data_IF_227009872168
#
_entry.id   IF_227009872168
#
_cell.length_a   1.000
_cell.length_b   1.000
_cell.length_c   1.000
_cell.angle_alpha   90.00
_cell.angle_beta   90.00
_cell.angle_gamma   90.00
#
_symmetry.space_group_name_H-M   'P 1'
#
loop_
_entity.id
_entity.type
_entity.pdbx_description
1 polymer ?
#
# COMPACT_ATOMS: atom_id res chain seq x y z
N UNK A 1 -7.25 -4.30 -2.81
CA UNK A 1 -7.04 -5.54 -2.68
C UNK A 1 -5.60 -5.44 -1.64
N UNK A 2 -4.92 -6.13 -1.28
CA UNK A 2 -3.35 -6.76 -0.79
C UNK A 2 -2.86 -7.65 -1.79
N UNK A 3 -1.29 -7.81 -2.39
CA UNK A 3 -1.06 -9.14 -2.60
C UNK A 3 0.01 -8.69 -2.51
N UNK A 4 1.19 -9.71 -2.63
CA UNK A 4 2.48 -10.03 -2.39
C UNK A 4 2.61 -11.50 -3.23
N UNK A 5 4.48 -11.52 -3.67
CA UNK A 5 4.59 -12.68 -4.70
C UNK A 5 5.14 -13.88 -3.59
N UNK A 6 4.22 -15.10 -4.08
CA UNK A 6 4.59 -16.27 -3.53
C UNK A 6 5.69 -17.08 -4.28
N UNK A 7 6.31 -18.31 -3.52
CA UNK A 7 6.95 -19.45 -3.97
C UNK A 7 6.56 -19.84 -5.30
N UNK A 8 5.45 -20.38 -5.10
CA UNK A 8 4.60 -21.23 -5.99
C UNK A 8 4.23 -19.57 -7.32
N UNK A 9 5.05 -18.55 -7.43
CA UNK A 9 5.08 -17.67 -8.55
C UNK A 9 6.00 -18.20 -9.71
N UNK A 10 7.30 -18.72 -9.09
CA UNK A 10 8.42 -18.70 -9.49
C UNK A 10 8.74 -17.77 -10.39
N UNK A 11 8.83 -18.30 -12.18
CA UNK A 11 9.18 -16.87 -13.35
C UNK A 11 8.32 -16.15 -13.82
N UNK A 12 7.21 -16.45 -12.94
CA UNK A 12 6.19 -16.10 -13.55
C UNK A 12 5.56 -14.56 -12.59
N UNK A 13 6.68 -14.32 -11.98
CA UNK A 13 6.84 -12.94 -11.35
C UNK A 13 8.15 -12.52 -11.38
N UNK A 14 8.02 -11.36 -11.25
CA UNK A 14 9.43 -10.64 -11.10
C UNK A 14 10.28 -10.98 -10.75
N UNK A 15 11.74 -11.09 -10.84
CA UNK A 15 13.39 -11.64 -10.74
C UNK A 15 13.76 -10.71 -9.22
N UNK A 16 13.32 -9.22 -9.46
CA UNK A 16 13.64 -8.22 -8.77
C UNK A 16 13.58 -8.09 -7.51
N UNK A 17 12.56 -8.37 -6.92
CA UNK A 17 11.63 -7.79 -5.48
C UNK A 17 12.73 -8.09 -4.68
N UNK A 18 13.08 -6.98 -3.76
CA UNK A 18 13.82 -6.70 -2.99
C UNK A 18 14.08 -7.79 -1.51
N UNK A 19 12.60 -8.24 -1.20
CA UNK A 19 12.62 -9.13 -0.42
C UNK A 19 12.12 -10.87 -1.19
N UNK A 20 12.07 -11.89 -0.22
CA UNK A 20 11.92 -13.47 -0.06
C UNK A 20 10.40 -13.29 -0.73
N UNK A 21 10.06 -13.73 -1.92
CA UNK A 21 8.93 -14.83 -1.91
C UNK A 21 7.95 -15.28 -0.39
N UNK A 22 6.39 -14.96 -0.53
CA UNK A 22 6.09 -15.40 0.69
C UNK A 22 6.28 -17.02 0.21
N UNK A 23 5.88 -17.86 1.09
CA UNK A 23 5.81 -19.34 1.06
C UNK A 23 4.69 -19.65 1.64
N UNK A 24 3.34 -20.23 1.95
CA UNK A 24 2.51 -20.43 2.93
C UNK A 24 2.64 -21.90 3.14
N UNK A 25 3.58 -22.66 2.82
CA UNK A 25 3.34 -23.65 3.32
C UNK A 25 4.64 -23.81 4.20
N UNK A 26 5.55 -22.86 4.66
CA UNK A 26 6.58 -22.38 5.88
C UNK A 26 6.01 -22.19 7.06
N UNK A 27 4.63 -21.40 7.01
CA UNK A 27 3.83 -20.97 7.76
C UNK A 27 2.70 -21.91 8.34
N UNK A 28 2.96 -22.32 10.08
CA UNK A 28 1.71 -22.77 10.27
C UNK A 28 0.26 -21.87 10.74
N UNK A 29 0.55 -21.13 10.53
CA UNK A 29 -0.81 -20.09 10.41
C UNK A 29 -1.49 -19.73 8.88
N UNK A 30 -1.01 -20.36 8.19
CA UNK A 30 -1.58 -20.22 6.68
C UNK A 30 -2.52 -20.96 5.89
N UNK A 31 -3.86 -20.31 5.39
CA UNK A 31 -4.94 -20.92 5.02
C UNK A 31 -5.12 -21.04 3.50
N UNK A 32 -5.11 -21.20 2.75
CA UNK A 32 -5.89 -21.34 1.27
C UNK A 32 -7.64 -20.69 1.56
N UNK A 33 -7.65 -20.27 0.79
CA UNK A 33 -8.83 -19.61 1.33
C UNK A 33 -10.44 -19.93 -0.31
N UNK A 34 -10.89 -21.19 0.18
CA UNK A 34 -12.29 -21.54 -0.53
C UNK A 34 -12.80 -20.46 -1.03
N UNK A 35 -13.92 -21.51 -1.99
CA UNK A 35 -14.74 -20.25 -2.85
C UNK A 35 -15.62 -20.27 -2.37
N UNK A 36 -16.42 -21.01 -1.45
CA UNK A 36 -17.48 -20.88 -0.65
C UNK A 36 -17.25 -19.82 0.51
N UNK A 37 -15.76 -19.73 1.26
CA UNK A 37 -15.36 -19.38 2.14
C UNK A 37 -15.84 -17.78 2.47
N UNK A 38 -16.63 -17.02 3.16
CA UNK A 38 -17.15 -16.06 3.55
C UNK A 38 -15.83 -14.46 3.36
N UNK A 39 -14.59 -15.11 3.72
CA UNK A 39 -13.28 -15.05 3.34
C UNK A 39 -12.78 -14.24 1.61
N UNK A 40 -13.57 -14.97 1.37
CA UNK A 40 -13.37 -15.40 -0.29
C UNK A 40 -13.75 -13.72 -1.46
N UNK A 41 -13.24 -12.89 -1.23
CA UNK A 41 -13.83 -10.90 -0.81
C UNK A 41 -12.73 -10.58 -2.03
N UNK A 42 -12.60 -10.21 -3.03
CA UNK A 42 -11.95 -9.44 -4.19
C UNK A 42 -12.33 -8.02 -3.99
N UNK A 43 -13.36 -7.30 -3.88
CA UNK A 43 -13.92 -5.97 -4.49
C UNK A 43 -14.28 -6.33 -5.85
N UNK A 44 -13.69 -5.04 -7.12
CA UNK A 44 -14.05 -5.34 -8.30
C UNK A 44 -12.84 -5.38 -8.87
N UNK A 45 -12.56 -6.17 -9.73
CA UNK A 45 -13.29 -7.60 -10.32
C UNK A 45 -13.67 -7.83 -9.06
N UNK A 46 -14.98 -9.13 -9.24
CA UNK A 46 -14.97 -10.11 -8.23
C UNK A 46 -14.36 -11.28 -8.33
N UNK A 47 -13.86 -12.28 -6.74
CA UNK A 47 -13.04 -13.41 -7.16
C UNK A 47 -13.64 -13.94 -8.14
N UNK A 48 -12.64 -14.72 -8.63
CA UNK A 48 -12.59 -15.96 -9.39
C UNK A 48 -12.44 -17.27 -8.40
N UNK A 49 -13.19 -18.37 -9.03
CA UNK A 49 -12.66 -19.76 -8.71
C UNK A 49 -12.36 -20.98 -9.10
N UNK A 50 -11.05 -21.69 -8.91
CA UNK A 50 -10.48 -22.39 -9.70
C UNK A 50 -10.08 -23.73 -8.49
N UNK A 51 -10.38 -24.91 -8.70
CA UNK A 51 -10.37 -26.08 -7.76
C UNK A 51 -10.27 -25.85 -6.77
N UNK A 52 -12.13 -25.21 -6.72
CA UNK A 52 -12.57 -25.10 -4.90
C UNK A 52 -11.29 -23.80 -3.86
N UNK A 53 -10.29 -22.95 -4.81
CA UNK A 53 -9.75 -22.18 -4.38
C UNK A 53 -10.27 -20.97 -5.06
N UNK A 54 -9.98 -19.76 -4.17
CA UNK A 54 -10.67 -18.78 -4.51
C UNK A 54 -9.26 -17.30 -5.11
N UNK A 55 -9.33 -17.30 -6.27
CA UNK A 55 -8.65 -16.75 -6.76
C UNK A 55 -9.04 -14.83 -7.52
N UNK A 56 -7.91 -14.14 -7.39
CA UNK A 56 -8.19 -12.97 -7.93
C UNK A 56 -7.45 -12.35 -9.01
N UNK A 57 -7.88 -11.36 -9.62
CA UNK A 57 -7.15 -10.76 -10.97
C UNK A 57 -7.19 -9.03 -10.59
N UNK A 58 -6.36 -8.82 -11.00
CA UNK A 58 -6.15 -7.09 -10.59
C UNK A 58 -5.28 -6.34 -11.77
N UNK A 59 -5.93 -5.34 -12.73
CA UNK A 59 -5.47 -4.82 -13.99
C UNK A 59 -5.28 -3.05 -13.44
N UNK A 60 -4.55 -2.91 -13.74
CA UNK A 60 -3.33 -1.28 -13.96
C UNK A 60 -3.66 -0.61 -15.15
N UNK A 61 -3.73 1.30 -15.07
CA UNK A 61 -4.27 1.69 -16.32
C UNK A 61 -3.07 1.59 -16.77
N UNK A 62 -1.76 1.60 -16.53
CA UNK A 62 -0.46 1.15 -16.76
C UNK A 62 -0.77 -0.21 -17.38
N UNK A 63 -1.45 -0.71 -18.27
CA UNK A 63 -1.82 -2.41 -18.58
C UNK A 63 -0.72 -3.41 -17.86
N UNK A 64 -0.22 -3.14 -16.76
CA UNK A 64 -0.14 -4.13 -15.97
C UNK A 64 -1.17 -4.80 -15.19
N UNK A 65 -1.07 -6.26 -14.64
CA UNK A 65 -1.92 -7.19 -13.94
C UNK A 65 -0.98 -8.13 -13.06
N UNK A 66 -1.95 -8.29 -11.99
CA UNK A 66 -1.65 -9.49 -11.09
C UNK A 66 -2.65 -10.38 -10.58
N UNK A 67 -2.47 -11.73 -10.28
CA UNK A 67 -3.09 -12.71 -10.39
C UNK A 67 -2.52 -13.69 -9.24
N UNK A 68 -3.54 -13.84 -8.59
CA UNK A 68 -3.22 -15.14 -7.89
C UNK A 68 -4.55 -15.52 -6.94
N UNK A 69 -4.07 -16.45 -5.71
CA UNK A 69 -5.00 -17.28 -4.84
C UNK A 69 -5.23 -16.25 -3.60
N UNK A 70 -6.04 -15.88 -2.95
CA UNK A 70 -6.34 -15.93 -1.50
C UNK A 70 -6.06 -16.68 -0.58
N UNK A 71 -5.10 -16.21 0.35
CA UNK A 71 -4.57 -17.13 1.12
C UNK A 71 -4.63 -16.18 2.63
N UNK A 72 -4.96 -16.66 3.88
CA UNK A 72 -5.06 -15.66 5.05
C UNK A 72 -3.84 -16.44 5.89
N UNK A 73 -3.00 -15.39 6.54
CA UNK A 73 -1.59 -15.50 7.36
C UNK A 73 -1.89 -14.56 8.34
N UNK A 74 -0.80 -14.34 9.20
CA UNK A 74 -1.30 -13.17 10.05
C UNK A 74 0.42 -12.44 9.69
N UNK A 75 -0.28 -10.77 9.97
CA UNK A 75 -0.03 -9.92 9.74
C UNK A 75 0.87 -9.12 10.77
N UNK A 76 2.56 -9.08 11.38
CA UNK A 76 2.57 -8.49 12.65
C UNK A 76 2.29 -6.99 11.75
N UNK A 77 2.07 -6.07 13.43
CA UNK A 77 2.36 -4.55 13.38
C UNK A 77 3.39 -4.57 14.18
N UNK A 78 4.43 -4.05 13.53
CA UNK A 78 5.85 -3.20 14.85
C UNK A 78 5.79 -2.31 15.64
N UNK A 79 4.11 -1.97 16.18
CA UNK A 79 4.04 -1.58 16.81
C UNK A 79 4.14 -2.24 18.55
N UNK A 80 4.21 -3.35 18.48
CA UNK A 80 3.59 -4.33 20.18
C UNK A 80 2.35 -4.71 19.92
N UNK A 81 1.34 -4.51 19.06
CA UNK A 81 0.27 -4.60 18.56
C UNK A 81 0.05 -6.02 18.07
N UNK A 82 -0.65 -6.98 19.11
CA UNK A 82 -0.90 -8.57 18.87
C UNK A 82 -1.17 -8.98 17.27
N UNK A 83 -0.92 -10.14 16.41
CA UNK A 83 -0.68 -10.35 15.41
C UNK A 83 -1.73 -10.22 14.83
N UNK A 84 -2.72 -9.98 13.45
CA UNK A 84 -3.69 -10.16 13.10
C UNK A 84 -3.82 -11.30 11.89
N UNK A 85 -4.92 -11.85 11.77
CA UNK A 85 -5.05 -12.66 10.99
C UNK A 85 -5.55 -11.99 9.63
N UNK A 86 -4.93 -11.75 8.45
CA UNK A 86 -5.29 -11.06 7.50
C UNK A 86 -5.25 -11.62 5.82
N UNK A 87 -6.48 -11.23 5.29
CA UNK A 87 -6.75 -12.18 3.75
C UNK A 87 -6.18 -11.17 2.78
N UNK A 88 -5.13 -12.33 2.00
CA UNK A 88 -4.20 -10.96 0.97
C UNK A 88 -4.34 -12.53 -0.45
N UNK A 89 -3.71 -11.49 -1.43
CA UNK A 89 -3.59 -12.01 -2.69
C UNK A 89 -2.06 -12.76 -2.64
N UNK A 90 -1.73 -13.99 -2.75
CA UNK A 90 -0.97 -14.29 -2.69
C UNK A 90 -0.25 -14.97 -4.68
N UNK A 91 0.41 -13.91 -5.14
CA UNK A 91 0.62 -13.64 -6.15
C UNK A 91 1.09 -15.22 -7.37
N UNK A 92 0.82 -15.41 -8.51
CA UNK A 92 1.32 -16.81 -9.17
C UNK A 92 1.38 -16.08 -10.53
N UNK A 93 1.31 -14.69 -10.62
CA UNK A 93 1.72 -14.08 -11.81
C UNK A 93 1.34 -12.95 -11.82
N UNK A 94 2.68 -12.66 -12.97
CA UNK A 94 2.85 -10.71 -12.86
C UNK A 94 2.75 -10.62 -14.23
N UNK A 95 2.80 -9.15 -14.32
CA UNK A 95 2.57 -8.87 -16.12
C UNK A 95 2.94 -6.98 -16.24
N UNK A 96 3.85 -6.33 -16.71
CA UNK A 96 4.09 -5.12 -17.36
C UNK A 96 5.19 -4.69 -16.30
N UNK A 97 4.59 -3.31 -15.55
CA UNK A 97 5.56 -2.91 -14.98
C UNK A 97 6.25 -3.55 -13.18
N UNK A 98 4.60 -4.31 -13.27
CA UNK A 98 4.88 -5.01 -11.64
C UNK A 98 5.71 -6.51 -11.66
N UNK A 99 5.81 -6.94 -12.88
CA UNK A 99 7.16 -8.04 -13.12
C UNK A 99 8.47 -7.21 -12.81
N UNK A 100 8.52 -5.75 -13.45
CA UNK A 100 9.88 -5.26 -13.28
C UNK A 100 10.27 -4.88 -12.04
N UNK A 101 9.47 -4.54 -11.41
CA UNK A 101 9.94 -3.42 -10.24
C UNK A 101 10.17 -4.33 -8.83
N UNK A 102 11.25 -3.19 -8.14
CA UNK A 102 11.64 -3.84 -7.05
C UNK A 102 10.75 -4.52 -5.70
N UNK A 103 9.72 -3.58 -5.56
CA UNK A 103 8.58 -3.67 -4.75
C UNK A 103 7.80 -5.31 -4.05
N UNK A 104 7.58 -5.77 -2.89
CA UNK A 104 7.43 -7.13 -3.05
C UNK A 104 5.62 -7.19 -2.51
N UNK A 105 5.43 -6.85 -3.88
CA UNK A 105 3.67 -6.55 -3.95
C UNK A 105 3.33 -5.18 -3.36
N UNK A 106 1.88 -5.48 -3.58
CA UNK A 106 1.20 -4.11 -3.09
C UNK A 106 0.04 -3.83 -2.31
N UNK A 107 0.11 -3.07 -1.51
CA UNK A 107 -0.48 -2.68 -0.37
C UNK A 107 -1.47 -2.01 -0.64
N UNK A 108 -3.11 -2.77 -0.82
CA UNK A 108 -4.45 -2.16 -1.22
C UNK A 108 -5.31 -1.67 -0.20
N UNK A 109 -5.25 -0.30 -0.21
CA UNK A 109 -5.89 0.78 0.93
C UNK A 109 -7.53 1.22 0.62
N UNK A 110 -8.21 0.45 -0.16
CA UNK A 110 -9.28 1.14 -1.50
C UNK A 110 -10.72 1.12 -0.17
N UNK A 111 -11.61 1.47 -0.39
CA UNK A 111 -13.14 1.42 0.22
C UNK A 111 -13.61 -0.03 -0.03
N UNK A 112 -12.98 -1.20 0.56
CA UNK A 112 -13.54 -2.71 0.49
C UNK A 112 -12.82 -3.60 1.57
N UNK A 113 -13.71 -4.54 2.10
CA UNK A 113 -13.05 -5.25 2.88
C UNK A 113 -12.25 -6.31 2.17
N UNK A 114 -11.93 -6.44 1.37
CA UNK A 114 -10.33 -7.00 1.14
C UNK A 114 -9.12 -5.83 1.43
N UNK A 115 -9.33 -4.83 1.95
CA UNK A 115 -8.17 -4.02 2.12
C UNK A 115 -7.58 -4.21 3.68
N UNK A 116 -6.49 -3.68 3.61
CA UNK A 116 -5.73 -4.53 5.13
C UNK A 116 -6.03 -3.84 5.81
N UNK A 117 -6.44 -2.31 6.00
CA UNK A 117 -7.31 -1.23 6.55
C UNK A 117 -8.36 -1.67 6.96
N UNK A 118 -9.59 -2.24 6.10
CA UNK A 118 -10.50 -2.47 7.15
C UNK A 118 -10.73 -3.77 7.61
N UNK A 119 -9.23 -4.65 7.43
CA UNK A 119 -8.89 -5.90 8.45
C UNK A 119 -8.64 -5.45 9.39
N UNK A 120 -7.68 -4.61 9.42
CA UNK A 120 -7.52 -4.29 10.59
C UNK A 120 -8.58 -2.90 11.66
N UNK A 121 -9.54 -2.99 11.41
CA UNK A 121 -10.86 -2.08 11.67
C UNK A 121 -11.43 -3.15 11.98
N UNK A 122 -11.80 -4.34 11.44
CA UNK A 122 -12.83 -5.36 12.01
C UNK A 122 -11.86 -6.12 13.40
N UNK A 123 -11.10 -6.03 13.05
CA UNK A 123 -9.79 -7.02 14.05
C UNK A 123 -9.59 -5.88 15.40
N UNK A 124 -10.28 -4.49 15.31
CA UNK A 124 -10.46 -3.31 16.41
C UNK A 124 -9.11 -3.48 16.86
N UNK A 125 -7.68 -2.96 15.76
CA UNK A 125 -6.85 -2.86 15.56
C UNK A 125 -6.15 -0.99 15.41
N UNK A 126 -7.13 -1.08 15.20
CA UNK A 126 -6.98 0.45 14.22
C UNK A 126 -8.45 1.27 14.26
N UNK A 127 -8.36 2.67 14.19
CA UNK A 127 -8.95 3.48 13.82
C UNK A 127 -9.31 3.26 12.04
N UNK A 128 -10.76 3.40 12.00
CA UNK A 128 -11.06 3.73 10.39
C UNK A 128 -10.59 4.89 9.61
N UNK A 129 -9.69 5.16 9.93
CA UNK A 129 -8.77 6.27 9.07
C UNK A 129 -7.47 5.99 9.00
N UNK A 130 -6.64 6.59 7.77
CA UNK A 130 -5.21 6.75 7.62
C UNK A 130 -4.73 7.81 7.12
N UNK A 131 -3.28 8.33 7.30
CA UNK A 131 -2.60 9.54 6.14
C UNK A 131 -1.51 8.71 5.86
N UNK A 132 -1.14 9.59 4.38
CA UNK A 132 -0.09 9.63 3.70
C UNK A 132 0.39 10.52 3.87
N UNK A 133 1.44 10.91 3.70
CA UNK A 133 2.60 11.96 3.81
C UNK A 133 3.80 11.62 3.15
N UNK A 134 3.70 11.48 1.91
CA UNK A 134 4.79 11.63 0.59
C UNK A 134 5.77 12.54 1.01
N UNK A 135 7.24 12.04 1.12
CA UNK A 135 8.33 13.46 1.14
C UNK A 135 8.87 13.69 0.04
N UNK A 136 10.56 14.30 0.18
CA UNK A 136 11.18 14.71 -0.76
C UNK A 136 11.05 13.49 -1.94
N UNK A 137 12.13 13.75 -2.75
CA UNK A 137 12.78 12.55 -3.81
C UNK A 137 13.69 11.77 -3.08
N UNK A 138 14.54 11.85 -2.01
CA UNK A 138 15.28 11.54 -1.54
C UNK A 138 15.00 10.08 -0.55
N UNK A 139 13.33 10.13 -0.94
CA UNK A 139 12.85 8.74 0.21
C UNK A 139 12.28 8.70 1.67
N UNK A 140 11.58 10.12 1.68
CA UNK A 140 11.06 9.85 3.37
C UNK A 140 9.50 10.29 3.19
N UNK A 141 9.44 10.22 4.47
CA UNK A 141 7.32 10.43 4.44
C UNK A 141 7.26 8.65 5.76
N UNK A 142 5.83 8.97 5.58
CA UNK A 142 4.98 8.39 6.72
C UNK A 142 3.51 7.60 5.50
N UNK A 143 3.40 6.25 6.21
CA UNK A 143 1.88 6.14 6.38
C UNK A 143 1.67 5.74 7.53
N UNK A 144 0.54 6.04 7.99
CA UNK A 144 0.37 6.00 9.24
C UNK A 144 -1.76 5.24 8.88
N UNK A 145 -1.82 4.40 10.17
CA UNK A 145 -2.64 2.91 9.82
C UNK A 145 -3.60 3.87 11.23
N UNK A 146 -5.02 3.94 11.33
CA UNK A 146 -5.69 4.70 12.39
C UNK A 146 -5.37 5.94 12.29
N UNK A 147 -5.62 6.68 14.12
CA UNK A 147 -5.79 7.66 14.02
C UNK A 147 -4.82 7.76 15.13
N UNK A 148 -3.67 8.65 14.34
CA UNK A 148 -2.58 9.12 15.03
C UNK A 148 -2.82 10.74 15.84
N UNK A 149 -3.70 11.18 15.64
CA UNK A 149 -4.04 12.84 15.15
C UNK A 149 -3.37 13.55 14.65
N UNK A 150 -3.99 14.64 14.09
CA UNK A 150 -3.51 15.82 13.32
C UNK A 150 -2.23 16.59 14.06
N UNK A 151 -1.10 16.82 13.10
CA UNK A 151 0.57 17.04 13.77
C UNK A 151 0.06 18.31 13.85
N UNK A 152 0.74 18.87 15.04
CA UNK A 152 0.32 20.09 15.93
C UNK A 152 0.85 21.29 14.70
N UNK A 153 -0.11 22.27 14.38
CA UNK A 153 0.09 23.07 12.93
C UNK A 153 0.48 22.74 11.76
N UNK A 154 -0.65 21.79 11.32
CA UNK A 154 -0.98 21.52 10.13
C UNK A 154 -2.46 21.84 10.49
N UNK A 155 -2.99 22.49 9.35
CA UNK A 155 -4.63 23.11 8.81
C UNK A 155 -5.09 21.95 7.73
N UNK A 156 -6.46 21.75 8.36
CA UNK A 156 -6.91 20.52 7.24
C UNK A 156 -8.33 21.52 6.83
N UNK A 157 -8.91 22.34 7.44
CA UNK A 157 -10.19 23.35 6.81
C UNK A 157 -10.06 23.99 6.24
N UNK A 158 -10.87 23.61 4.95
CA UNK A 158 -10.54 23.92 3.55
C UNK A 158 -9.16 24.74 3.03
N UNK A 159 -8.97 23.52 2.08
CA UNK A 159 -7.39 23.66 2.13
C UNK A 159 -7.20 24.18 0.70
N UNK A 160 -6.76 25.35 0.03
CA UNK A 160 -6.11 26.04 -0.96
C UNK A 160 -4.79 25.24 -1.05
N UNK A 161 -4.77 24.13 -2.17
CA UNK A 161 -3.48 23.40 -2.53
C UNK A 161 -2.75 24.24 -3.41
N UNK A 162 -1.72 24.72 -2.90
CA UNK A 162 -0.80 25.10 -3.63
C UNK A 162 0.37 24.59 -4.53
N UNK A 163 0.49 23.89 -5.42
CA UNK A 163 1.05 23.25 -6.08
C UNK A 163 2.58 23.74 -6.03
N UNK A 164 3.64 23.83 -5.32
CA UNK A 164 5.44 23.95 -6.27
C UNK A 164 5.66 23.42 -7.05
N UNK A 165 6.54 23.71 -7.73
CA UNK A 165 7.13 23.17 -8.72
C UNK A 165 7.81 21.58 -8.68
N UNK A 166 7.83 21.42 -7.22
CA UNK A 166 8.43 19.87 -6.88
C UNK A 166 6.66 19.16 -6.79
N UNK A 167 5.82 19.56 -6.97
CA UNK A 167 4.82 18.95 -7.18
C UNK A 167 3.90 18.62 -8.67
N UNK A 168 4.48 19.34 -9.64
CA UNK A 168 4.24 18.96 -10.69
C UNK A 168 5.70 18.68 -12.14
N UNK A 169 6.70 19.11 -11.71
CA UNK A 169 7.72 19.23 -12.64
C UNK A 169 8.19 17.97 -11.64
N UNK A 170 8.74 16.96 -12.84
CA UNK A 170 9.99 15.71 -12.84
C UNK A 170 10.81 16.20 -13.61
N UNK A 171 12.35 15.90 -12.98
CA UNK A 171 13.92 15.84 -13.73
C UNK A 171 13.80 15.17 -14.85
N UNK A 172 14.20 15.83 -15.94
CA UNK A 172 14.38 14.64 -16.75
C UNK A 172 15.47 13.82 -17.43
N UNK A 173 15.67 13.12 -17.53
CA UNK A 173 16.53 11.76 -17.37
C UNK A 173 17.68 12.01 -18.48
N UNK A 174 17.11 13.01 -19.18
CA UNK A 174 18.36 13.11 -20.48
C UNK A 174 18.68 14.82 -20.38
N UNK A 175 19.89 15.34 -19.89
CA UNK A 175 20.22 16.58 -19.73
C UNK A 175 20.10 17.27 -18.65
N UNK A 176 21.38 17.79 -17.90
CA UNK A 176 21.05 18.67 -16.78
C UNK A 176 19.82 20.17 -16.93
N UNK A 177 19.28 20.56 -15.55
CA UNK A 177 18.41 21.55 -15.72
C UNK A 177 17.32 21.20 -16.42
N UNK A 178 17.07 20.37 -17.01
CA UNK A 178 15.46 20.03 -17.87
C UNK A 178 14.30 19.50 -17.45
N UNK A 179 13.25 19.52 -16.90
CA UNK A 179 12.22 19.27 -16.37
C UNK A 179 10.93 18.77 -17.19
N UNK A 180 10.55 18.06 -17.18
CA UNK A 180 8.92 17.82 -17.50
C UNK A 180 7.66 18.47 -16.35
N UNK A 181 6.65 19.12 -17.06
CA UNK A 181 5.44 18.99 -16.91
C UNK A 181 4.39 17.79 -16.67
N UNK A 182 4.26 17.50 -15.35
CA UNK A 182 2.96 16.08 -14.77
C UNK A 182 2.15 16.27 -14.66
N UNK A 183 1.25 17.53 -15.66
CA UNK A 183 -0.02 17.56 -16.08
C UNK A 183 0.04 17.39 -17.40
N UNK A 184 -1.22 16.17 -17.46
CA UNK A 184 -1.73 15.43 -18.80
C UNK A 184 -3.01 15.47 -18.59
N UNK A 185 -3.56 15.47 -20.01
CA UNK A 185 -4.79 15.52 -20.64
C UNK A 185 -5.23 13.89 -20.45
N UNK A 186 -6.04 13.52 -19.36
CA UNK A 186 -6.74 12.18 -19.01
C UNK A 186 -8.05 11.99 -19.41
N UNK A 187 -8.31 12.94 -21.21
CA UNK A 187 -9.32 12.76 -21.24
C UNK A 187 -10.88 12.68 -20.65
N UNK A 188 -11.60 11.45 -20.95
CA UNK A 188 -12.83 11.54 -20.14
C UNK A 188 -12.81 10.54 -18.94
N UNK A 189 -11.41 10.52 -18.22
CA UNK A 189 -11.75 9.52 -17.36
C UNK A 189 -11.04 10.70 -16.02
N UNK A 190 -11.32 11.09 -15.68
CA UNK A 190 -11.65 12.45 -14.90
C UNK A 190 -10.29 12.64 -14.62
N UNK A 191 -9.64 13.33 -13.66
CA UNK A 191 -8.39 13.79 -12.91
C UNK A 191 -7.86 12.94 -11.83
N UNK A 192 -6.85 11.87 -12.29
CA UNK A 192 -5.91 11.53 -11.41
C UNK A 192 -5.03 12.35 -10.57
N UNK A 193 -4.79 12.50 -9.41
CA UNK A 193 -3.58 13.25 -8.34
C UNK A 193 -3.10 12.10 -7.81
N UNK A 194 -1.70 12.00 -8.84
CA UNK A 194 -1.09 11.12 -8.60
C UNK A 194 0.28 11.73 -6.91
N UNK A 195 1.22 10.76 -6.07
CA UNK A 195 1.66 11.31 -5.33
C UNK A 195 2.59 11.78 -5.53
N UNK A 196 3.34 12.21 -6.54
CA UNK A 196 4.21 14.33 -6.86
C UNK A 196 3.57 15.00 -6.39
N UNK A 197 1.81 15.63 -6.75
CA UNK A 197 1.22 16.43 -6.42
C UNK A 197 0.78 16.66 -5.04
N UNK A 198 1.31 15.15 -3.99
CA UNK A 198 1.16 15.16 -2.43
C UNK A 198 2.60 15.36 -1.95
N UNK A 199 3.18 15.26 -2.53
CA UNK A 199 4.84 15.81 -1.69
C UNK A 199 4.67 16.95 -0.75
N UNK A 200 5.13 16.76 0.36
CA UNK A 200 5.01 17.49 1.37
C UNK A 200 3.49 18.03 1.88
N UNK A 201 2.77 17.30 1.75
CA UNK A 201 0.79 17.49 2.02
C UNK A 201 0.38 16.15 2.79
N UNK A 202 0.09 16.55 4.05
CA UNK A 202 0.06 15.43 4.99
C UNK A 202 -2.03 14.90 4.50
N UNK A 203 -2.03 14.06 3.47
CA UNK A 203 -3.50 13.82 3.22
C UNK A 203 -4.01 12.88 4.07
N UNK A 204 -4.76 12.55 4.83
CA UNK A 204 -5.89 12.42 5.78
C UNK A 204 -6.94 11.74 5.29
N UNK A 205 -7.11 10.38 5.21
CA UNK A 205 -8.11 9.91 5.23
C UNK A 205 -9.37 9.31 5.86
N UNK A 206 -10.44 10.16 6.58
CA UNK A 206 -11.50 9.74 7.89
C UNK A 206 -12.01 8.91 6.44
N UNK A 207 -12.11 7.40 7.18
CA UNK A 207 -13.17 6.35 5.94
C UNK A 207 -14.42 6.53 6.29
N UNK A 208 -14.87 6.63 8.03
CA UNK A 208 -15.50 6.69 8.59
C UNK A 208 -16.58 7.90 8.38
N UNK A 209 -15.99 8.32 8.01
CA UNK A 209 -16.68 10.07 8.04
C UNK A 209 -17.10 10.60 6.91
N UNK A 210 -16.28 9.64 5.35
CA UNK A 210 -16.86 10.23 4.23
C UNK A 210 -15.68 11.17 3.43
N UNK A 211 -14.81 11.58 4.06
CA UNK A 211 -13.83 12.71 4.50
C UNK A 211 -12.17 12.66 4.19
N UNK A 212 -11.85 13.01 3.11
CA UNK A 212 -10.18 13.63 2.73
C UNK A 212 -9.98 14.78 3.37
N UNK A 213 -9.12 15.21 4.49
CA UNK A 213 -8.30 16.23 4.30
C UNK A 213 -7.22 16.26 3.57
N UNK A 214 -6.39 17.57 3.58
CA UNK A 214 -5.10 17.47 3.06
C UNK A 214 -4.39 19.05 4.14
N UNK A 215 -3.31 18.81 4.27
CA UNK A 215 -2.35 20.18 4.86
C UNK A 215 -0.87 20.13 4.56
N UNK A 216 -0.76 21.30 4.72
CA UNK A 216 0.93 20.99 4.27
C UNK A 216 1.40 20.58 5.46
N UNK A 217 2.57 20.41 5.10
CA UNK A 217 3.44 20.03 5.95
C UNK A 217 5.04 19.09 5.77
N UNK A 218 6.18 19.20 6.42
CA UNK A 218 7.21 18.59 6.16
C UNK A 218 7.01 17.32 6.58
N UNK A 219 6.58 15.83 5.82
CA UNK A 219 6.71 15.06 5.84
C UNK A 219 7.83 14.15 6.28
N UNK A 220 8.73 14.83 6.12
CA UNK A 220 10.08 13.97 6.59
C UNK A 220 10.37 13.79 7.88
N UNK A 221 10.01 15.17 8.67
CA UNK A 221 9.90 15.24 10.04
C UNK A 221 9.23 14.34 10.82
N UNK A 222 7.69 13.84 10.22
CA UNK A 222 7.07 13.27 10.56
C UNK A 222 6.94 11.63 10.85
N UNK A 223 7.84 11.33 9.64
CA UNK A 223 8.62 10.14 9.66
C UNK A 223 9.65 9.78 10.79
N UNK A 224 10.28 10.88 11.24
CA UNK A 224 11.37 11.15 12.45
C UNK A 224 10.64 10.54 13.99
N UNK A 225 9.62 11.20 14.16
CA UNK A 225 8.86 10.92 15.14
C UNK A 225 7.94 9.46 15.97
N UNK A 226 7.78 8.57 14.71
CA UNK A 226 7.13 7.33 14.58
C UNK A 226 8.32 6.05 14.50
N UNK A 227 9.62 7.04 15.16
CA UNK A 227 10.76 5.41 15.78
C UNK A 227 10.28 4.79 16.65
N UNK A 228 10.04 3.68 16.93
CA UNK A 228 9.95 2.98 18.41
C UNK A 228 11.18 3.08 19.19
N UNK A 229 11.44 2.70 20.33
CA UNK A 229 12.18 3.04 21.30
C UNK A 229 13.26 2.03 21.16
N UNK A 230 12.69 0.50 20.22
CA UNK A 230 13.88 -0.51 20.15
C UNK A 230 14.13 -1.28 18.98
N UNK A 231 14.51 0.06 17.63
CA UNK A 231 15.41 -0.12 16.71
C UNK A 231 16.91 -0.76 16.56
N UNK A 232 17.58 -1.47 17.14
CA UNK A 232 19.32 -1.75 17.12
C UNK A 232 18.87 -2.44 15.98
N UNK A 233 18.25 -3.00 15.09
CA UNK A 233 18.65 -3.36 13.42
C UNK A 233 17.73 -2.19 12.51
N UNK A 234 18.53 -1.49 11.75
CA UNK A 234 18.04 -1.10 10.60
C UNK A 234 17.21 0.35 10.77
N UNK A 235 17.98 1.68 10.32
CA UNK A 235 17.32 2.63 10.17
C UNK A 235 16.17 3.07 9.15
N UNK A 236 16.09 1.81 8.51
CA UNK A 236 14.81 2.17 7.34
C UNK A 236 13.58 0.86 8.03
N UNK A 237 12.25 1.21 7.80
CA UNK A 237 11.15 0.74 8.01
C UNK A 237 10.83 0.66 9.25
N UNK A 238 9.28 1.03 9.16
CA UNK A 238 7.99 0.77 9.98
C UNK A 238 7.62 -0.41 9.31
N UNK A 239 7.93 -1.75 9.83
CA UNK A 239 7.66 -3.39 8.46
C UNK A 239 6.19 -3.13 8.82
N UNK A 240 5.97 -4.32 7.95
CA UNK A 240 4.67 -5.07 8.08
C UNK A 240 5.50 -6.40 7.50
N UNK A 241 5.41 -7.34 8.52
CA UNK A 241 5.84 -8.92 7.56
C UNK A 241 4.62 -9.66 7.97
N UNK A 242 4.90 -10.63 6.79
CA UNK A 242 4.07 -11.39 6.77
C UNK A 242 4.77 -12.85 7.17
N UNK A 243 4.30 -13.40 8.05
CA UNK A 243 4.53 -14.97 8.45
C UNK A 243 6.02 -15.15 8.97
N UNK A 244 6.16 -15.82 9.96
CA UNK A 244 7.00 -16.77 10.82
C UNK A 244 7.86 -15.40 11.78
N UNK A 245 7.73 -15.62 12.83
CA UNK A 245 8.70 -14.70 13.89
C UNK A 245 8.47 -16.20 14.35
N UNK A 246 9.76 -17.15 14.47
CA UNK A 246 10.18 -18.31 15.48
C UNK A 246 11.24 -17.82 16.16
#
# INVERSE_FOLDING_TARGET
MTYIPCAECGSSCGPNHWGGSFDPRTSNTSERIGCNSPKCICGSPQCGCTANTCTYTRSYAEHSSSSGLLVQDVMHLHDGSPPVPITFGCETRETGEIYWQTADGLLGMGRSPASVLNQLVAADQVANTFSLCLGSVRGDGALILGDAGIPAGVDMQGVRLTLHPLNYLFVHTFGTGKYCVGIFDNGNSGTLLGGIVFRNVLVHYDVSSDRVGFGLTECAALGSDIRPPCSIFDPKVVGVSWGLRD
#
